data_IF_839852129055
#
_entry.id   IF_839852129055
#
_cell.length_a   1.000
_cell.length_b   1.000
_cell.length_c   1.000
_cell.angle_alpha   90.00
_cell.angle_beta   90.00
_cell.angle_gamma   90.00
#
_symmetry.space_group_name_H-M   'P 1'
#
loop_
_entity.id
_entity.type
_entity.pdbx_description
1 polymer ?
#
# COMPACT_ATOMS: atom_id res chain seq x y z
N UNK A 1 14.75 11.29 8.32
CA UNK A 1 15.46 9.89 7.93
C UNK A 1 15.80 8.92 8.71
N UNK A 2 15.17 8.10 8.23
CA UNK A 2 15.57 6.28 8.98
C UNK A 2 16.77 6.31 9.71
N UNK A 3 17.24 6.22 10.96
CA UNK A 3 18.31 6.20 11.30
C UNK A 3 18.84 4.40 10.93
N UNK A 4 20.02 4.78 10.89
CA UNK A 4 20.27 3.57 10.66
C UNK A 4 21.44 2.68 11.98
N UNK A 5 21.52 1.56 12.01
CA UNK A 5 22.41 0.94 13.16
C UNK A 5 23.79 1.56 13.70
N UNK A 6 24.52 1.97 12.16
CA UNK A 6 25.78 2.81 12.72
C UNK A 6 25.51 4.18 13.44
N UNK A 7 26.37 5.31 13.67
CA UNK A 7 26.08 6.37 14.46
C UNK A 7 26.61 7.07 12.60
N UNK A 8 25.05 8.09 12.78
CA UNK A 8 25.42 9.05 11.47
C UNK A 8 25.09 8.44 10.45
N UNK A 9 24.62 6.79 10.60
CA UNK A 9 24.03 6.27 9.28
C UNK A 9 22.58 6.60 9.14
N UNK A 10 21.85 6.25 7.94
CA UNK A 10 20.76 6.56 7.45
C UNK A 10 20.08 6.08 6.43
N UNK A 11 18.97 5.27 6.16
CA UNK A 11 18.44 4.77 5.11
C UNK A 11 18.08 6.53 3.78
N UNK A 12 18.81 5.14 2.53
CA UNK A 12 18.46 6.71 1.48
C UNK A 12 18.13 5.51 0.44
N UNK A 13 17.92 6.03 -1.03
CA UNK A 13 17.88 5.39 -2.17
C UNK A 13 19.11 5.24 -3.05
N UNK A 14 19.57 4.20 -3.55
CA UNK A 14 20.55 3.84 -3.95
C UNK A 14 20.65 4.43 -5.15
N UNK A 15 21.89 5.16 -5.40
CA UNK A 15 22.36 6.25 -6.58
C UNK A 15 22.43 5.26 -7.76
N UNK A 16 22.88 4.08 -7.66
CA UNK A 16 23.62 2.98 -8.81
C UNK A 16 22.74 2.74 -9.78
N UNK A 17 21.34 2.93 -9.26
CA UNK A 17 19.95 1.96 -10.60
C UNK A 17 19.08 3.44 -10.11
N UNK A 18 18.61 3.70 -11.34
CA UNK A 18 17.47 5.29 -10.99
C UNK A 18 16.15 3.59 -10.94
N UNK A 19 15.68 3.86 -9.91
CA UNK A 19 14.39 3.67 -9.52
C UNK A 19 13.10 3.64 -11.08
N UNK A 20 12.71 2.34 -10.95
CA UNK A 20 11.50 1.77 -12.25
C UNK A 20 10.47 2.68 -11.62
N UNK A 21 9.69 3.66 -12.47
CA UNK A 21 8.20 4.02 -12.03
C UNK A 21 7.20 3.66 -12.84
N UNK A 22 6.58 3.31 -12.78
CA UNK A 22 4.71 3.20 -13.60
C UNK A 22 3.76 3.49 -12.54
N UNK A 23 2.59 3.75 -13.32
CA UNK A 23 1.37 3.67 -13.08
C UNK A 23 0.31 2.71 -13.30
N UNK A 24 -0.61 1.92 -12.59
CA UNK A 24 -1.66 1.11 -13.03
C UNK A 24 -2.58 1.28 -12.69
N UNK A 25 -3.88 0.41 -12.96
CA UNK A 25 -5.02 1.21 -12.85
C UNK A 25 -5.57 -0.96 -11.67
N UNK A 26 -5.94 -0.68 -10.43
CA UNK A 26 -6.56 -1.93 -9.92
C UNK A 26 -7.60 -1.63 -8.90
N UNK A 27 -8.53 -2.63 -9.09
CA UNK A 27 -9.61 -2.51 -8.37
C UNK A 27 -10.25 -0.68 -8.47
N UNK A 28 -10.24 -0.55 -9.63
CA UNK A 28 -10.71 0.88 -10.08
C UNK A 28 -9.71 1.93 -9.65
N UNK A 29 -9.13 1.98 -9.53
CA UNK A 29 -8.37 3.05 -8.29
C UNK A 29 -6.97 3.03 -9.11
N UNK A 30 -6.38 4.42 -9.04
CA UNK A 30 -5.05 4.47 -9.68
C UNK A 30 -3.92 4.29 -9.26
N UNK A 31 -2.95 4.00 -8.74
CA UNK A 31 -1.72 3.25 -8.53
C UNK A 31 -0.53 3.96 -9.05
N UNK A 32 0.07 4.46 -8.24
CA UNK A 32 1.95 4.47 -8.99
C UNK A 32 2.38 3.43 -7.88
N UNK A 33 3.74 2.78 -8.97
CA UNK A 33 4.55 2.15 -8.08
C UNK A 33 6.28 2.58 -8.40
N UNK A 34 6.85 2.42 -7.40
CA UNK A 34 8.45 2.80 -7.55
C UNK A 34 8.81 1.44 -7.41
N UNK A 35 9.59 0.92 -7.85
CA UNK A 35 10.47 0.07 -7.72
C UNK A 35 11.92 -0.15 -7.80
N UNK A 36 12.86 0.13 -6.63
CA UNK A 36 14.17 0.23 -6.88
C UNK A 36 15.24 -0.72 -5.41
N UNK A 37 16.15 -0.01 -5.26
CA UNK A 37 17.35 -0.61 -4.28
C UNK A 37 16.70 0.73 -3.20
N UNK A 38 17.26 0.31 -2.20
CA UNK A 38 17.56 1.53 -0.71
C UNK A 38 18.92 0.85 -0.52
N UNK A 39 19.63 2.07 0.43
CA UNK A 39 20.73 1.36 0.81
C UNK A 39 20.96 2.37 2.04
N UNK A 40 22.19 2.30 3.09
CA UNK A 40 22.31 3.07 4.28
C UNK A 40 23.14 4.11 3.82
N UNK A 41 23.13 5.10 3.69
CA UNK A 41 24.56 6.19 3.66
C UNK A 41 25.02 6.01 5.26
N UNK A 42 26.81 5.88 4.89
CA UNK A 42 27.38 5.66 5.69
C UNK A 42 27.40 4.19 6.50
N UNK A 43 27.02 3.19 5.90
CA UNK A 43 26.96 1.88 6.40
C UNK A 43 26.83 0.68 5.02
N UNK A 44 27.03 -0.62 4.96
CA UNK A 44 27.20 -1.17 3.94
C UNK A 44 25.76 -1.88 3.83
N UNK A 45 24.41 -1.68 4.28
CA UNK A 45 23.48 -1.94 4.33
C UNK A 45 22.43 -1.66 3.34
N UNK A 46 21.87 -2.82 2.14
CA UNK A 46 20.93 -2.12 1.72
C UNK A 46 19.76 -3.36 0.49
N UNK A 47 19.13 -3.08 -0.02
CA UNK A 47 18.40 -3.92 -0.64
C UNK A 47 17.06 -3.60 -1.29
N UNK A 48 16.17 -4.14 -2.08
CA UNK A 48 15.32 -3.89 -3.16
C UNK A 48 13.98 -3.17 -1.82
N UNK A 49 13.05 -2.49 -2.81
CA UNK A 49 12.22 -1.77 -2.35
C UNK A 49 10.87 -1.80 -3.31
N UNK A 50 9.30 -1.87 -2.92
CA UNK A 50 8.49 -1.62 -3.67
C UNK A 50 7.85 -0.45 -2.94
N UNK A 51 7.34 0.73 -3.69
CA UNK A 51 6.60 1.10 -2.96
C UNK A 51 5.38 1.78 -3.78
N UNK A 52 4.06 1.60 -3.25
CA UNK A 52 2.90 1.82 -3.83
C UNK A 52 2.20 3.26 -3.27
N UNK A 53 1.83 3.83 -4.22
CA UNK A 53 1.20 5.43 -3.49
C UNK A 53 -0.42 5.31 -3.94
N UNK A 54 -1.12 6.00 -3.58
CA UNK A 54 -2.79 5.67 -4.42
C UNK A 54 -3.38 7.35 -3.51
N UNK A 55 -4.28 7.43 -3.56
CA UNK A 55 -5.26 8.75 -3.48
C UNK A 55 -6.66 8.06 -2.51
N UNK A 56 -6.88 8.42 -1.80
CA UNK A 56 -8.05 8.47 -0.95
C UNK A 56 -8.76 9.52 -0.81
N UNK A 57 -9.86 9.42 -2.14
CA UNK A 57 -10.64 11.10 -2.40
C UNK A 57 -11.44 10.77 -1.46
N UNK A 58 -11.90 10.10 -0.73
CA UNK A 58 -13.14 10.30 0.79
C UNK A 58 -12.53 11.11 1.49
N UNK A 59 -11.07 10.85 2.05
CA UNK A 59 -10.65 11.79 3.04
C UNK A 59 -9.44 12.58 2.49
N UNK A 60 -9.46 12.77 1.35
CA UNK A 60 -8.43 13.84 0.78
C UNK A 60 -7.24 13.71 1.09
N UNK A 61 -6.50 12.29 1.62
CA UNK A 61 -4.88 11.68 1.55
C UNK A 61 -4.03 10.96 0.32
N UNK A 62 -2.87 11.23 0.64
CA UNK A 62 -2.26 10.25 0.14
C UNK A 62 -1.60 9.05 1.04
N UNK A 63 -2.05 7.82 0.34
CA UNK A 63 -1.71 6.50 0.72
C UNK A 63 -0.75 6.07 0.60
N UNK A 64 1.06 5.36 1.29
CA UNK A 64 1.91 5.58 0.91
C UNK A 64 1.89 4.06 1.41
N UNK A 65 2.46 3.01 0.61
CA UNK A 65 3.05 1.53 1.27
C UNK A 65 4.08 1.63 0.85
N UNK A 66 5.37 1.67 1.99
CA UNK A 66 6.63 1.55 1.54
C UNK A 66 7.31 0.16 1.99
N UNK A 67 7.62 -0.66 0.97
CA UNK A 67 7.65 -2.06 1.58
C UNK A 67 9.30 -2.46 0.99
N UNK A 68 10.08 -2.67 1.91
CA UNK A 68 11.59 -2.96 1.87
C UNK A 68 11.79 -4.46 2.50
N UNK A 69 12.89 -5.34 1.96
CA UNK A 69 13.50 -6.30 2.49
C UNK A 69 15.29 -5.83 2.94
N UNK A 70 14.97 -6.38 4.15
CA UNK A 70 16.23 -6.72 4.67
C UNK A 70 16.59 -7.72 5.01
N UNK A 71 17.27 -8.59 4.24
CA UNK A 71 17.53 -10.39 4.47
C UNK A 71 19.06 -10.74 3.79
N UNK A 72 20.42 -10.04 4.74
CA UNK A 72 21.90 -10.48 4.29
C UNK A 72 21.65 -11.51 3.91
N UNK A 73 22.21 -12.61 3.25
CA UNK A 73 22.49 -13.82 3.22
C UNK A 73 21.52 -14.90 2.44
N UNK A 74 20.21 -14.19 2.19
CA UNK A 74 19.19 -15.01 1.58
C UNK A 74 18.39 -14.30 0.72
N UNK A 75 18.33 -15.31 -0.24
CA UNK A 75 17.24 -14.86 -1.83
C UNK A 75 16.05 -13.84 -1.22
N UNK A 76 16.37 -12.77 -2.23
CA UNK A 76 14.72 -11.53 -1.54
C UNK A 76 13.91 -11.94 -2.33
N UNK A 77 13.94 -12.62 -3.45
CA UNK A 77 12.80 -12.48 -4.08
C UNK A 77 11.53 -12.89 -3.71
N UNK A 78 11.04 -14.06 -2.74
CA UNK A 78 10.12 -14.36 -2.49
C UNK A 78 9.53 -13.69 -1.28
N UNK A 79 10.63 -12.48 -0.39
CA UNK A 79 9.91 -11.97 0.63
C UNK A 79 9.17 -10.73 0.29
N UNK A 80 9.88 -10.51 -1.38
CA UNK A 80 9.54 -9.02 -2.17
C UNK A 80 8.14 -9.70 -2.39
N UNK A 81 7.83 -10.80 -3.15
CA UNK A 81 6.37 -11.49 -3.58
C UNK A 81 5.14 -10.89 -2.41
N UNK A 82 6.06 -11.45 -0.96
CA UNK A 82 5.07 -11.44 0.02
C UNK A 82 4.76 -9.68 0.12
N UNK A 83 5.52 -9.10 -0.02
CA UNK A 83 5.27 -7.82 0.31
C UNK A 83 4.60 -7.11 -0.82
N UNK A 84 4.65 -7.06 -2.07
CA UNK A 84 3.77 -6.95 -2.89
C UNK A 84 2.35 -7.65 -3.18
N UNK A 85 2.09 -8.89 -2.09
CA UNK A 85 0.42 -9.18 -2.04
C UNK A 85 -0.24 -8.37 -0.92
N UNK A 86 0.54 -7.63 0.07
CA UNK A 86 0.36 -6.57 1.50
C UNK A 86 -0.61 -5.84 0.29
N UNK A 87 -0.33 -4.91 -0.58
CA UNK A 87 -1.45 -4.25 -1.34
C UNK A 87 -2.77 -4.34 -1.81
N UNK A 88 -3.07 -5.99 -1.53
CA UNK A 88 -4.31 -6.35 -1.61
C UNK A 88 -4.94 -6.33 -0.54
N UNK A 89 -4.36 -6.61 0.43
CA UNK A 89 -4.77 -6.07 1.64
C UNK A 89 -5.65 -4.81 2.79
N UNK A 90 -5.40 -3.75 1.45
CA UNK A 90 -5.29 -2.37 2.01
C UNK A 90 -7.01 -2.24 1.24
N UNK A 91 -7.97 -1.86 1.93
CA UNK A 91 -9.25 -1.15 1.65
C UNK A 91 -9.82 -0.06 2.12
N UNK A 92 -10.24 0.85 0.94
CA UNK A 92 -10.62 2.44 1.48
C UNK A 92 -12.58 2.12 1.63
N UNK A 93 -12.74 3.10 2.40
CA UNK A 93 -14.50 2.86 2.81
C UNK A 93 -15.14 3.18 1.33
N UNK A 94 -14.63 3.58 0.57
CA UNK A 94 -15.37 3.42 -0.90
C UNK A 94 -15.58 2.30 -1.52
N UNK A 95 -14.05 0.93 -1.05
CA UNK A 95 -14.23 -0.06 -1.98
C UNK A 95 -15.51 -0.59 -0.91
N UNK A 96 -16.45 -0.59 -0.11
CA UNK A 96 -16.90 -1.18 0.56
C UNK A 96 -18.13 -1.33 -0.24
N UNK A 97 -19.07 -2.65 -0.68
CA UNK A 97 -19.62 -2.83 -1.48
C UNK A 97 -21.00 -2.25 -0.81
N UNK A 98 -21.73 -0.99 -2.12
CA UNK A 98 -23.09 -0.74 -1.53
C UNK A 98 -23.78 -1.65 -0.27
N UNK A 99 -23.64 -1.24 0.81
CA UNK A 99 -24.85 -2.53 1.71
C UNK A 99 -25.89 -2.32 1.09
N UNK A 100 -26.30 -3.43 1.22
CA UNK A 100 -27.75 -3.91 0.28
C UNK A 100 -28.56 -3.01 0.90
N UNK A 101 -29.40 -2.55 0.30
CA UNK A 101 -30.45 -1.68 0.48
C UNK A 101 -31.54 -2.52 1.48
N UNK A 102 -31.92 -1.90 2.81
CA UNK A 102 -32.33 -2.34 4.12
C UNK A 102 -33.47 -2.42 3.32
N UNK A 103 -34.24 -3.73 2.91
CA UNK A 103 -35.20 -3.95 3.30
C UNK A 103 -36.32 -3.67 4.38
N UNK A 104 -37.09 -2.49 3.27
CA UNK A 104 -38.03 -1.69 4.31
C UNK A 104 -39.13 -2.44 4.12
N UNK A 105 -39.40 -3.22 5.45
CA UNK A 105 -40.57 -4.53 5.47
C UNK A 105 -42.00 -3.13 5.95
N UNK A 106 -42.60 -2.77 4.42
CA UNK A 106 -43.72 -1.88 4.74
C UNK A 106 -45.08 -2.44 5.40
N UNK A 107 -44.91 -2.16 6.40
CA UNK A 107 -46.19 -1.73 7.16
C UNK A 107 -47.38 -1.31 6.44
N UNK A 108 -48.67 -2.76 6.14
CA UNK A 108 -50.01 -2.97 5.71
C UNK A 108 -50.55 -3.61 6.22
N UNK A 109 -51.58 -2.80 7.01
CA UNK A 109 -53.30 -3.05 7.30
C UNK A 109 -53.54 -3.55 8.77
N UNK A 110 -53.70 -3.28 9.82
CA UNK A 110 -55.20 -3.95 10.58
C UNK A 110 -55.40 -2.44 11.27
N UNK A 111 -55.84 -1.37 10.61
CA UNK A 111 -57.47 -0.92 11.20
C UNK A 111 -58.30 -0.42 10.17
N UNK A 112 -59.49 -0.31 10.65
CA UNK A 112 -61.07 0.23 9.96
C UNK A 112 -61.44 -0.66 8.91
N UNK A 113 -62.98 -1.45 8.85
CA UNK A 113 -63.86 -0.62 9.56
C UNK A 113 -64.80 -2.33 9.52
N UNK A 114 -65.52 -1.71 10.70
CA UNK A 114 -67.36 -2.27 10.27
C UNK A 114 -67.77 -2.93 9.54
#
# INVERSE_FOLDING_TARGET
LIPGPSDGSYMTTAEIYDPDYRTFRSEGRLWAELRGFWDVANDFMGGPFVSYTTVNTTTNEVVTLDCYVYSPKLPKRNYMRELEHLRYLISFPEDAPAAAPATEIATENATKAE
#
